data_IF_171439129885
#
_entry.id   IF_171439129885
#
_cell.length_a   1.000
_cell.length_b   1.000
_cell.length_c   1.000
_cell.angle_alpha   90.00
_cell.angle_beta   90.00
_cell.angle_gamma   90.00
#
_symmetry.space_group_name_H-M   'P 1'
#
loop_
_entity.id
_entity.type
_entity.pdbx_description
1 polymer ?
#
# COMPACT_ATOMS: atom_id res chain seq x y z
N UNK A 1 -5.51 -16.06 24.47
CA UNK A 1 -4.35 -16.40 23.25
C UNK A 1 -4.30 -14.93 22.67
N UNK A 2 -3.32 -14.34 22.66
CA UNK A 2 -2.92 -12.85 22.18
C UNK A 2 -2.46 -13.03 20.47
N UNK A 3 -3.98 -13.34 19.51
CA UNK A 3 -3.17 -13.11 18.04
C UNK A 3 -2.53 -12.02 18.00
N UNK A 4 -0.80 -12.40 17.20
CA UNK A 4 0.24 -11.49 17.62
C UNK A 4 -0.06 -10.45 16.52
N UNK A 5 -1.49 -10.14 16.11
CA UNK A 5 -1.87 -9.41 14.80
C UNK A 5 -1.68 -7.51 15.30
N UNK A 6 -1.03 -7.21 15.12
CA UNK A 6 -0.66 -5.86 15.74
C UNK A 6 -1.47 -4.52 14.64
N UNK A 7 -1.97 -4.54 13.61
CA UNK A 7 -2.99 -4.15 12.82
C UNK A 7 -3.37 -5.07 11.32
N UNK A 8 -4.68 -4.83 11.26
CA UNK A 8 -5.43 -5.56 9.98
C UNK A 8 -6.66 -4.59 10.08
N UNK A 9 -6.58 -4.47 8.42
CA UNK A 9 -7.53 -3.97 7.34
C UNK A 9 -7.44 -3.99 6.53
N UNK A 10 -8.22 -3.10 5.50
CA UNK A 10 -8.34 -3.96 4.34
C UNK A 10 -8.32 -2.25 3.91
N UNK A 11 -7.26 -2.20 2.36
CA UNK A 11 -6.79 -0.63 1.22
C UNK A 11 -7.20 -1.10 -0.13
N UNK A 12 -7.59 0.10 0.00
CA UNK A 12 -7.94 0.11 -1.51
C UNK A 12 -6.96 1.10 -2.49
N UNK A 13 -6.54 0.17 -3.38
CA UNK A 13 -4.86 1.56 -4.38
C UNK A 13 -5.62 2.73 -4.73
N UNK A 14 -5.30 3.63 -4.54
CA UNK A 14 -5.75 4.59 -5.23
C UNK A 14 -5.26 5.38 -6.92
N UNK A 15 -3.77 5.13 -6.12
CA UNK A 15 -2.90 5.96 -7.44
C UNK A 15 -1.88 4.57 -7.43
N UNK A 16 -0.93 4.39 -8.79
CA UNK A 16 0.14 3.92 -8.92
C UNK A 16 1.11 4.58 -9.48
N UNK A 17 2.48 5.07 -9.28
CA UNK A 17 3.43 6.37 -9.16
C UNK A 17 2.74 7.33 -9.08
N UNK A 18 2.10 8.43 -8.90
CA UNK A 18 1.65 9.24 -9.02
C UNK A 18 2.92 10.53 -10.15
N UNK A 19 4.24 10.47 -9.26
CA UNK A 19 4.86 11.26 -9.62
C UNK A 19 5.58 10.76 -11.05
N UNK A 20 5.42 9.49 -11.45
CA UNK A 20 5.91 8.98 -12.49
C UNK A 20 6.54 7.98 -12.02
N UNK A 21 6.55 6.75 -12.57
CA UNK A 21 7.74 5.58 -12.60
C UNK A 21 9.06 5.56 -12.51
N UNK A 22 9.85 6.05 -11.12
CA UNK A 22 11.23 5.99 -10.90
C UNK A 22 12.03 4.77 -10.89
N UNK A 23 11.43 3.60 -10.68
CA UNK A 23 12.17 2.37 -10.77
C UNK A 23 11.41 1.07 -11.22
N UNK A 24 12.16 0.22 -12.13
CA UNK A 24 12.24 -0.49 -13.25
C UNK A 24 11.12 -1.62 -12.44
N UNK A 25 11.78 -1.86 -11.09
CA UNK A 25 11.20 -2.70 -10.67
C UNK A 25 10.13 -2.51 -9.24
N UNK A 26 9.70 -1.50 -9.05
CA UNK A 26 9.51 -1.24 -7.43
C UNK A 26 8.51 -0.23 -8.12
N UNK A 27 7.10 -0.07 -7.81
CA UNK A 27 6.03 0.91 -7.72
C UNK A 27 5.95 1.42 -6.42
N UNK A 28 5.28 2.43 -6.23
CA UNK A 28 4.40 3.09 -5.35
C UNK A 28 3.37 3.25 -5.51
N UNK A 29 2.62 2.55 -4.51
CA UNK A 29 1.28 2.38 -4.08
C UNK A 29 0.84 3.41 -3.31
N UNK A 30 -0.27 4.50 -3.50
CA UNK A 30 -0.75 5.25 -2.75
C UNK A 30 -2.44 4.46 -2.38
N UNK A 31 -2.90 4.17 -0.98
CA UNK A 31 -4.05 3.32 -0.94
C UNK A 31 -4.31 3.68 0.24
N UNK A 32 -5.72 4.48 0.27
CA UNK A 32 -6.82 4.38 1.51
C UNK A 32 -7.48 3.15 1.72
N UNK A 33 -7.52 3.02 3.34
CA UNK A 33 -8.07 2.56 3.91
C UNK A 33 -9.72 2.66 4.03
N UNK A 34 -10.59 1.01 3.99
CA UNK A 34 -11.62 1.10 3.89
C UNK A 34 -12.69 1.60 5.46
N UNK A 35 -12.14 1.22 6.17
CA UNK A 35 -12.23 0.89 7.89
C UNK A 35 -12.34 1.97 8.83
N UNK A 36 -11.01 3.10 8.05
CA UNK A 36 -10.44 4.00 8.96
C UNK A 36 -10.04 5.38 7.65
N UNK A 37 -10.13 6.44 8.41
CA UNK A 37 -9.87 7.11 7.91
C UNK A 37 -7.89 7.60 7.30
N UNK A 38 -7.55 6.62 7.30
CA UNK A 38 -6.16 6.64 6.71
C UNK A 38 -5.37 6.39 5.34
N UNK A 39 -4.42 6.38 4.95
CA UNK A 39 -3.60 6.54 3.50
C UNK A 39 -2.37 6.11 4.00
N UNK A 40 -2.20 4.67 3.23
CA UNK A 40 -0.99 3.89 3.08
C UNK A 40 -0.26 4.19 1.99
N UNK A 41 1.38 4.42 1.83
CA UNK A 41 2.12 4.45 0.82
C UNK A 41 2.94 3.64 1.42
N UNK A 42 2.70 2.88 -0.16
CA UNK A 42 3.71 1.13 0.14
C UNK A 42 4.65 1.10 -1.43
N UNK A 43 6.02 0.84 -1.05
CA UNK A 43 6.83 0.42 -2.10
C UNK A 43 6.71 -1.37 -1.95
N UNK A 44 6.36 -1.53 -3.59
CA UNK A 44 6.66 -3.35 -3.66
C UNK A 44 7.32 -3.52 -4.63
N UNK A 45 7.90 -4.34 -4.57
CA UNK A 45 8.70 -4.80 -5.71
C UNK A 45 7.71 -5.88 -6.55
N UNK A 46 7.12 -5.16 -8.30
CA UNK A 46 6.52 -5.05 -9.15
C UNK A 46 7.35 -6.33 -10.17
N UNK A 47 8.83 -7.07 -9.45
CA UNK A 47 9.00 -8.14 -10.54
C UNK A 47 8.59 -9.24 -10.14
N UNK A 48 8.06 -10.18 -10.44
CA UNK A 48 7.58 -11.83 -9.68
C UNK A 48 9.12 -12.54 -10.27
#
# INVERSE_FOLDING_TARGET
MATGILFDDMFLVKDVDPEGKKFDRVSRLFCDSESFKMELILDVNTQL
#
